data_IF_798166199026
#
_entry.id   IF_798166199026
#
_cell.length_a   1.000
_cell.length_b   1.000
_cell.length_c   1.000
_cell.angle_alpha   90.00
_cell.angle_beta   90.00
_cell.angle_gamma   90.00
#
_symmetry.space_group_name_H-M   'P 1'
#
loop_
_entity.id
_entity.type
_entity.pdbx_description
1 polymer ?
#
# COMPACT_ATOMS: atom_id res chain seq x y z
N UNK A 1 -9.63 -25.12 -5.11
CA UNK A 1 -9.72 -23.93 -6.01
C UNK A 1 -8.03 -25.01 -6.65
N UNK A 2 -8.60 -24.77 -8.25
CA UNK A 2 -7.37 -24.67 -9.44
C UNK A 2 -7.52 -24.08 -9.75
N UNK A 3 -5.74 -23.39 -9.70
CA UNK A 3 -5.48 -22.23 -10.48
C UNK A 3 -4.70 -22.62 -11.65
N UNK A 4 -5.26 -21.92 -12.64
CA UNK A 4 -4.67 -22.67 -13.79
C UNK A 4 -3.14 -21.56 -14.74
N UNK A 5 -3.17 -20.44 -14.27
CA UNK A 5 -1.76 -20.19 -14.52
C UNK A 5 -1.46 -19.09 -12.95
N UNK A 6 -0.08 -18.56 -12.89
CA UNK A 6 0.02 -17.78 -11.98
C UNK A 6 1.30 -16.67 -12.65
N UNK A 7 0.51 -15.29 -12.89
CA UNK A 7 1.13 -14.24 -13.42
C UNK A 7 2.03 -13.97 -12.23
N UNK A 8 3.68 -13.83 -12.30
CA UNK A 8 4.14 -13.61 -11.50
C UNK A 8 4.89 -11.88 -11.81
N UNK A 9 5.77 -11.61 -10.62
CA UNK A 9 6.47 -10.05 -10.90
C UNK A 9 7.85 -10.45 -9.97
N UNK A 10 8.78 -10.27 -10.99
CA UNK A 10 10.22 -9.93 -10.25
C UNK A 10 10.68 -8.49 -10.32
N UNK A 11 10.96 -7.75 -8.87
CA UNK A 11 11.47 -6.64 -9.01
C UNK A 11 13.33 -7.11 -8.24
N UNK A 12 13.83 -6.27 -9.36
CA UNK A 12 15.54 -6.47 -8.73
C UNK A 12 15.57 -4.81 -8.65
N UNK A 13 16.26 -5.46 -7.16
CA UNK A 13 16.47 -4.55 -6.13
C UNK A 13 18.33 -3.45 -6.57
N UNK A 14 18.75 -3.93 -6.70
CA UNK A 14 19.98 -3.51 -7.10
C UNK A 14 20.02 -2.06 -8.36
N UNK A 15 18.66 -2.95 -9.11
CA UNK A 15 18.23 -1.75 -9.96
C UNK A 15 17.31 -0.30 -10.21
N UNK A 16 16.71 -0.95 -8.51
CA UNK A 16 15.62 0.15 -7.82
C UNK A 16 16.72 1.18 -7.20
N UNK A 17 15.96 2.50 -7.94
CA UNK A 17 16.53 3.88 -7.62
C UNK A 17 15.91 4.68 -6.50
N UNK A 18 14.50 3.84 -5.74
CA UNK A 18 14.05 4.80 -5.18
C UNK A 18 12.81 5.84 -5.40
N UNK A 19 12.55 6.18 -7.36
CA UNK A 19 12.01 7.03 -7.72
C UNK A 19 10.05 7.41 -7.60
N UNK A 20 9.63 6.37 -7.08
CA UNK A 20 8.67 6.14 -6.09
C UNK A 20 7.46 6.39 -7.55
N UNK A 21 7.82 6.38 -8.97
CA UNK A 21 7.18 6.44 -10.08
C UNK A 21 6.14 5.45 -10.05
N UNK A 22 6.11 4.22 -9.57
CA UNK A 22 5.46 2.98 -9.31
C UNK A 22 4.15 3.38 -8.73
N UNK A 23 4.45 4.31 -7.50
CA UNK A 23 3.63 4.73 -6.54
C UNK A 23 2.97 5.74 -7.24
N UNK A 24 3.33 6.63 -7.19
CA UNK A 24 2.18 7.21 -8.16
C UNK A 24 1.36 7.87 -9.55
N UNK A 25 2.20 6.46 -10.38
CA UNK A 25 1.12 5.68 -11.42
C UNK A 25 -0.12 5.13 -11.21
N UNK A 26 0.27 3.75 -9.77
CA UNK A 26 -0.66 3.21 -9.12
C UNK A 26 -1.77 4.09 -8.64
N UNK A 27 -1.33 4.91 -7.75
CA UNK A 27 -2.07 6.31 -7.61
C UNK A 27 -2.81 6.95 -7.68
N UNK A 28 -2.69 7.34 -9.06
CA UNK A 28 -3.51 8.15 -10.00
C UNK A 28 -4.11 7.87 -10.55
N UNK A 29 -4.14 5.82 -10.87
CA UNK A 29 -5.16 5.67 -11.87
C UNK A 29 -6.20 4.58 -10.83
N UNK A 30 -5.54 4.01 -9.33
CA UNK A 30 -6.94 3.50 -8.69
C UNK A 30 -6.94 3.99 -7.59
N UNK A 31 -6.52 4.98 -6.89
CA UNK A 31 -6.65 5.12 -5.54
C UNK A 31 -6.62 6.43 -5.16
N UNK A 32 -7.11 7.42 -6.50
CA UNK A 32 -7.50 8.79 -6.66
C UNK A 32 -8.97 9.03 -5.95
N UNK A 33 -9.62 8.30 -5.46
CA UNK A 33 -11.12 8.14 -4.90
C UNK A 33 -11.42 9.07 -3.65
N UNK A 34 -12.33 9.07 -2.98
CA UNK A 34 -12.47 9.76 -1.42
C UNK A 34 -12.81 8.78 -0.48
N UNK A 35 -11.92 8.35 0.38
CA UNK A 35 -11.30 7.34 1.37
C UNK A 35 -10.60 6.41 0.99
N UNK A 36 -9.79 6.76 0.31
CA UNK A 36 -8.60 5.30 -0.20
C UNK A 36 -7.25 6.70 -0.68
N UNK A 37 -7.16 8.07 -0.19
CA UNK A 37 -6.44 9.04 0.16
C UNK A 37 -4.87 8.57 0.42
N UNK A 38 -5.31 7.63 1.72
CA UNK A 38 -3.89 7.12 2.20
C UNK A 38 -3.61 5.60 1.64
N UNK A 39 -4.07 5.04 0.83
CA UNK A 39 -3.31 3.97 0.17
C UNK A 39 -2.60 3.87 -1.16
N UNK A 40 -1.60 3.26 -0.72
CA UNK A 40 -0.67 2.96 -1.94
C UNK A 40 -0.13 1.53 -2.22
N UNK A 41 -1.63 1.13 -2.99
CA UNK A 41 -1.31 -0.17 -3.63
C UNK A 41 0.40 -0.70 -3.78
N UNK A 42 0.90 0.26 -4.26
CA UNK A 42 2.21 0.07 -4.53
C UNK A 42 2.82 1.27 -3.99
N UNK A 43 3.51 0.54 -3.39
CA UNK A 43 4.52 2.18 -2.52
C UNK A 43 6.10 1.82 -2.42
N UNK A 44 6.88 2.56 -1.93
CA UNK A 44 8.76 2.00 -1.92
C UNK A 44 8.86 2.31 -0.92
N UNK A 45 9.39 1.68 0.05
CA UNK A 45 10.09 1.73 1.74
C UNK A 45 11.72 1.75 1.12
N UNK A 46 12.27 2.86 2.03
CA UNK A 46 13.83 2.86 2.61
C UNK A 46 14.08 1.73 3.63
N UNK A 47 15.17 0.82 3.52
CA UNK A 47 15.57 -0.23 4.26
C UNK A 47 17.29 0.20 5.06
N UNK A 48 17.41 0.57 5.95
CA UNK A 48 16.37 0.26 7.35
C UNK A 48 15.18 1.20 7.61
N UNK A 49 14.03 0.87 7.84
CA UNK A 49 13.17 1.38 8.43
C UNK A 49 11.87 0.93 8.97
N UNK A 50 10.99 1.53 9.25
CA UNK A 50 9.71 0.87 9.97
C UNK A 50 8.69 0.43 8.57
N UNK A 51 8.66 1.20 7.71
CA UNK A 51 7.92 0.68 6.33
C UNK A 51 6.52 1.44 6.42
N UNK A 52 5.85 0.71 5.94
CA UNK A 52 3.91 1.74 5.57
C UNK A 52 3.02 0.21 5.41
N UNK A 53 2.25 0.36 6.46
CA UNK A 53 2.57 0.94 7.28
C UNK A 53 3.63 0.59 8.43
N UNK A 54 3.60 1.50 9.68
CA UNK A 54 4.69 1.32 10.42
C UNK A 54 4.54 0.27 11.54
N UNK A 55 5.98 -0.18 11.09
CA UNK A 55 6.30 -2.37 11.38
C UNK A 55 5.29 -3.00 10.94
N UNK A 56 4.93 -3.13 9.77
CA UNK A 56 4.45 -4.11 9.22
C UNK A 56 4.64 -5.08 8.88
N UNK A 57 5.96 -5.80 9.29
CA UNK A 57 6.89 -7.17 9.20
C UNK A 57 6.31 -7.29 10.99
N UNK A 58 6.41 -6.88 11.56
CA UNK A 58 5.73 -7.31 12.84
C UNK A 58 4.92 -8.04 13.24
N UNK A 59 5.02 -9.44 13.00
CA UNK A 59 3.51 -10.20 12.92
C UNK A 59 3.08 -10.63 14.44
N UNK A 60 4.04 -10.56 15.81
CA UNK A 60 3.95 -10.59 16.97
C UNK A 60 2.44 -9.17 17.20
N UNK A 61 2.86 -8.16 16.61
CA UNK A 61 2.03 -6.74 16.73
C UNK A 61 0.72 -7.13 15.88
N UNK A 62 0.84 -7.06 14.77
CA UNK A 62 0.06 -7.33 13.77
C UNK A 62 -1.13 -8.64 13.66
N UNK A 63 -0.34 -9.50 14.05
CA UNK A 63 -0.56 -11.13 14.13
C UNK A 63 -1.50 -11.61 12.49
N UNK A 64 -0.67 -10.92 11.54
CA UNK A 64 -0.45 -11.62 9.62
C UNK A 64 -0.08 -12.42 9.33
N UNK A 65 -0.67 -13.37 8.44
CA UNK A 65 -0.27 -14.81 7.91
C UNK A 65 -0.63 -15.74 8.72
N UNK A 66 -0.03 -16.65 8.11
CA UNK A 66 -0.45 -18.27 8.81
C UNK A 66 0.86 -18.78 9.86
N UNK A 67 0.30 -20.10 11.14
CA UNK A 67 1.05 -20.41 11.95
C UNK A 67 0.86 -21.90 11.49
N UNK A 68 1.54 -22.40 12.32
CA UNK A 68 1.34 -24.55 12.16
C UNK A 68 1.35 -24.78 13.95
N UNK A 69 0.13 -25.13 14.18
CA UNK A 69 -0.33 -25.85 14.74
C UNK A 69 -0.28 -27.49 14.76
N UNK A 70 -0.22 -28.08 15.51
CA UNK A 70 0.07 -29.58 15.53
C UNK A 70 -0.13 -30.11 13.33
N UNK A 71 1.10 -29.61 12.88
CA UNK A 71 0.91 -29.97 11.59
C UNK A 71 0.04 -29.11 10.82
N UNK A 72 -1.01 -28.50 11.11
CA UNK A 72 -2.24 -27.88 10.44
C UNK A 72 -2.01 -26.31 10.14
N UNK A 73 -2.10 -25.73 9.19
CA UNK A 73 -2.14 -24.49 9.10
C UNK A 73 -3.11 -23.54 9.82
N UNK A 74 -2.97 -22.54 10.53
CA UNK A 74 -3.80 -21.96 10.75
C UNK A 74 -3.56 -20.36 10.75
N UNK A 75 -4.74 -19.30 10.73
CA UNK A 75 -4.25 -18.26 11.01
C UNK A 75 -3.89 -17.61 12.03
N UNK A 76 -2.75 -16.91 11.88
CA UNK A 76 -1.68 -16.24 13.23
C UNK A 76 -2.73 -15.08 13.95
N UNK A 77 -3.84 -14.46 13.44
CA UNK A 77 -5.44 -13.88 13.53
C UNK A 77 -6.20 -14.79 14.68
N UNK A 78 -6.14 -15.93 14.35
CA UNK A 78 -7.19 -17.06 14.95
C UNK A 78 -8.10 -17.40 14.54
N UNK A 79 -8.63 -18.71 14.39
CA UNK A 79 -9.43 -19.23 13.93
C UNK A 79 -11.31 -18.41 13.96
N UNK A 80 -12.32 -18.90 12.49
CA UNK A 80 -13.61 -18.19 13.29
C UNK A 80 -14.12 -18.46 14.51
N UNK A 81 -13.84 -19.47 15.38
CA UNK A 81 -14.41 -19.82 16.34
C UNK A 81 -14.08 -18.94 17.67
N UNK A 82 -12.36 -18.70 17.13
CA UNK A 82 -12.08 -17.85 18.56
C UNK A 82 -11.91 -16.45 18.30
N UNK A 83 -12.26 -16.09 17.17
CA UNK A 83 -12.80 -14.80 16.72
C UNK A 83 -14.06 -13.80 17.22
N UNK A 84 -14.87 -15.15 17.48
CA UNK A 84 -16.38 -14.92 17.75
C UNK A 84 -16.62 -15.25 19.33
N UNK A 85 -15.61 -16.00 19.69
CA UNK A 85 -15.79 -16.42 21.34
C UNK A 85 -15.23 -15.72 22.10
N UNK A 86 -13.88 -14.52 21.35
CA UNK A 86 -13.18 -13.54 22.07
C UNK A 86 -13.63 -12.44 21.56
N UNK A 87 -15.04 -11.77 21.40
CA UNK A 87 -15.42 -10.75 20.70
C UNK A 87 -14.87 -9.81 19.70
N UNK A 88 -14.24 -10.42 18.93
CA UNK A 88 -12.82 -9.76 18.10
C UNK A 88 -13.88 -9.35 16.80
N UNK A 89 -14.93 -10.08 16.34
CA UNK A 89 -16.16 -9.84 15.58
C UNK A 89 -16.59 -8.31 15.47
N UNK A 90 -16.78 -7.88 16.84
CA UNK A 90 -16.99 -6.45 16.78
C UNK A 90 -16.24 -5.24 16.91
N UNK A 91 -14.84 -5.85 17.48
CA UNK A 91 -13.55 -4.69 17.53
C UNK A 91 -12.40 -5.85 17.32
N UNK A 92 -11.55 -5.34 16.24
CA UNK A 92 -10.32 -5.69 15.62
C UNK A 92 -9.40 -4.78 16.27
N UNK A 93 -8.57 -6.08 17.65
CA UNK A 93 -7.51 -4.97 18.28
C UNK A 93 -5.95 -5.26 17.45
N UNK A 94 -6.10 -6.32 16.34
CA UNK A 94 -4.72 -6.60 15.57
C UNK A 94 -4.72 -5.89 14.19
N UNK A 95 -5.94 -5.07 14.19
CA UNK A 95 -5.83 -4.56 12.87
C UNK A 95 -4.54 -2.68 12.81
N UNK A 96 -4.53 -2.63 11.70
CA UNK A 96 -3.61 -1.31 11.58
C UNK A 96 -4.89 -0.02 11.70
N UNK A 97 -4.68 0.96 12.48
CA UNK A 97 -5.15 2.15 12.49
C UNK A 97 -4.74 3.23 11.59
N UNK A 98 -5.47 4.32 11.40
CA UNK A 98 -5.21 5.34 10.19
C UNK A 98 -3.46 6.33 10.84
N UNK A 99 -3.61 5.70 12.35
CA UNK A 99 -2.34 6.37 12.41
C UNK A 99 -1.11 5.92 12.58
N UNK A 100 -0.97 4.07 11.81
CA UNK A 100 0.14 3.55 11.90
C UNK A 100 0.21 3.54 10.16
N UNK A 101 -0.58 4.02 9.30
CA UNK A 101 -0.59 4.73 7.74
C UNK A 101 0.16 6.11 8.09
N UNK A 102 -0.55 6.78 7.97
CA UNK A 102 -0.86 8.25 8.07
C UNK A 102 -2.10 9.39 8.48
N UNK A 103 -2.44 10.01 8.45
CA UNK A 103 -3.49 10.72 8.17
C UNK A 103 -3.57 11.68 6.90
N UNK A 104 -4.16 10.98 5.75
CA UNK A 104 -4.53 12.31 4.89
C UNK A 104 -4.46 13.64 4.72
N UNK A 105 -4.10 14.17 4.15
CA UNK A 105 -3.74 15.69 4.12
C UNK A 105 -3.94 16.48 2.66
N UNK A 106 -4.29 17.23 2.82
CA UNK A 106 -4.31 18.49 1.58
C UNK A 106 -4.02 19.69 2.04
N UNK A 107 -3.68 21.12 1.25
CA UNK A 107 -3.21 22.19 1.65
C UNK A 107 -4.57 23.60 1.09
N UNK A 108 -4.38 24.40 2.04
CA UNK A 108 -5.61 25.12 1.70
C UNK A 108 -5.09 26.17 0.41
N UNK A 109 -4.75 25.82 -0.36
CA UNK A 109 -4.29 26.19 -1.88
C UNK A 109 -4.90 27.95 -2.56
N UNK A 110 -6.40 28.01 -2.14
CA UNK A 110 -7.20 28.85 -2.34
C UNK A 110 -6.64 30.27 -1.64
N UNK A 111 -5.82 29.84 -0.26
CA UNK A 111 -5.44 31.27 0.43
C UNK A 111 -4.23 31.84 0.09
N UNK A 112 -3.88 31.31 -0.90
CA UNK A 112 -2.72 32.01 -1.60
C UNK A 112 -3.00 33.03 -2.48
N UNK A 113 -4.43 32.95 -3.09
CA UNK A 113 -5.25 34.20 -4.16
C UNK A 113 -6.04 34.81 -3.30
N UNK A 114 -6.22 34.26 -2.27
CA UNK A 114 -7.75 34.80 -1.95
C UNK A 114 -7.43 35.61 -0.64
N UNK A 115 -6.38 35.56 -0.17
CA UNK A 115 -5.76 36.42 0.85
C UNK A 115 -5.45 37.90 0.77
N UNK A 116 -6.30 38.52 0.84
CA UNK A 116 -6.61 40.17 0.80
C UNK A 116 -5.05 40.58 1.50
N UNK A 117 -4.88 42.05 2.01
CA UNK A 117 -3.83 42.18 2.36
C UNK A 117 -3.25 42.37 3.78
N UNK A 118 -2.61 41.81 3.90
CA UNK A 118 -1.97 40.70 5.31
C UNK A 118 -0.51 41.93 5.60
N UNK A 119 0.03 41.59 6.54
CA UNK A 119 1.01 41.56 7.44
C UNK A 119 1.98 40.80 6.71
N UNK A 120 1.71 39.67 6.73
CA UNK A 120 2.66 38.89 6.78
C UNK A 120 2.23 37.81 5.35
N UNK A 121 3.20 37.58 4.33
CA UNK A 121 2.97 36.62 3.39
C UNK A 121 2.13 35.35 3.70
N UNK A 122 0.85 34.78 3.06
CA UNK A 122 -0.72 33.97 2.70
C UNK A 122 0.83 32.48 2.81
N UNK A 123 0.34 31.65 3.34
CA UNK A 123 0.93 30.24 3.36
C UNK A 123 -0.10 29.19 3.15
N UNK A 124 0.08 28.25 2.33
CA UNK A 124 -0.99 27.09 2.11
C UNK A 124 -0.98 26.22 3.46
N UNK A 125 -1.63 26.27 4.40
CA UNK A 125 -1.60 25.43 5.69
C UNK A 125 -2.05 23.86 5.15
N UNK A 126 -1.35 23.13 5.91
CA UNK A 126 -2.06 21.47 5.68
C UNK A 126 -3.23 21.27 6.09
N UNK A 127 -4.17 20.54 5.86
CA UNK A 127 -5.53 20.47 6.57
C UNK A 127 -6.01 18.91 6.09
N UNK A 128 -6.53 18.14 7.40
CA UNK A 128 -6.89 16.62 7.47
C UNK A 128 -7.64 16.59 5.85
N UNK A 129 -7.90 15.45 5.39
CA UNK A 129 -8.78 15.36 4.10
C UNK A 129 -9.79 14.45 4.76
N UNK A 130 -9.89 13.85 6.41
CA UNK A 130 -10.27 12.81 6.90
C UNK A 130 -11.50 14.18 7.51
N UNK A 131 -11.24 15.34 8.33
CA UNK A 131 -11.55 16.22 9.10
C UNK A 131 -12.28 17.28 8.73
N UNK A 132 -11.04 17.74 7.91
CA UNK A 132 -11.00 19.01 7.38
C UNK A 132 -10.26 20.11 7.92
N UNK A 133 -10.14 19.90 9.44
CA UNK A 133 -9.75 20.89 10.14
C UNK A 133 -7.65 20.82 9.72
N UNK A 134 -7.11 22.26 10.44
CA UNK A 134 -6.14 22.38 10.06
C UNK A 134 -5.12 21.08 11.23
N UNK A 135 -3.98 21.15 10.54
CA UNK A 135 -3.09 20.12 11.53
C UNK A 135 -1.74 20.09 10.93
N UNK A 136 -0.79 19.55 12.03
CA UNK A 136 0.35 19.51 12.17
C UNK A 136 0.94 18.44 11.32
N UNK A 137 1.72 18.11 10.29
CA UNK A 137 2.15 16.96 9.85
C UNK A 137 3.36 15.94 10.38
N UNK A 138 3.07 14.79 11.28
CA UNK A 138 3.64 14.39 11.93
C UNK A 138 4.17 13.10 11.56
N UNK A 139 3.49 12.50 10.30
CA UNK A 139 4.02 11.62 9.71
C UNK A 139 3.40 11.33 8.17
N UNK A 140 3.66 10.32 7.31
CA UNK A 140 3.21 10.22 6.30
C UNK A 140 3.69 9.13 5.56
N UNK A 141 3.40 8.76 4.11
CA UNK A 141 3.91 7.22 3.42
C UNK A 141 5.06 6.74 3.30
N UNK A 142 5.82 7.74 3.68
CA UNK A 142 7.25 7.69 3.01
C UNK A 142 8.24 8.85 3.67
N UNK A 143 7.93 8.53 5.21
CA UNK A 143 8.63 9.64 6.00
C UNK A 143 10.04 9.07 6.33
N UNK A 144 10.58 7.98 5.95
CA UNK A 144 12.08 7.44 6.09
C UNK A 144 12.55 7.40 4.97
N UNK A 145 12.26 8.30 3.90
CA UNK A 145 13.17 8.12 2.85
C UNK A 145 14.49 8.51 2.73
N UNK A 146 15.24 8.30 2.26
CA UNK A 146 16.67 7.97 2.20
C UNK A 146 17.36 8.25 3.83
N UNK A 147 16.85 7.33 4.49
CA UNK A 147 17.44 7.33 5.68
C UNK A 147 17.30 8.30 6.77
N UNK A 148 15.86 9.53 6.21
CA UNK A 148 15.48 10.43 6.72
C UNK A 148 15.01 9.92 8.43
N UNK A 149 15.79 10.04 9.55
CA UNK A 149 15.19 9.51 10.95
C UNK A 149 15.62 8.25 11.08
N UNK A 150 16.35 7.60 10.53
CA UNK A 150 16.76 6.65 10.26
C UNK A 150 17.82 5.89 12.30
N UNK A 151 18.17 6.98 12.79
CA UNK A 151 18.92 6.55 13.80
C UNK A 151 17.75 6.57 15.31
N UNK A 152 16.84 7.00 14.70
CA UNK A 152 15.28 6.65 15.58
C UNK A 152 14.18 5.10 15.11
N UNK A 153 14.07 5.55 13.78
CA UNK A 153 13.46 4.21 13.56
C UNK A 153 14.12 2.82 12.63
N UNK A 154 15.37 2.87 12.44
CA UNK A 154 15.98 1.87 11.82
C UNK A 154 16.27 0.63 12.55
N UNK A 155 16.15 1.16 14.40
CA UNK A 155 16.64 0.18 15.22
C UNK A 155 15.41 -0.95 15.91
N UNK A 156 14.26 -0.13 15.23
CA UNK A 156 13.06 -0.61 14.80
C UNK A 156 12.39 -1.47 13.77
N UNK A 157 13.42 -1.65 12.57
CA UNK A 157 13.29 -2.37 11.81
C UNK A 157 13.42 -3.96 12.22
N UNK A 158 12.23 -4.73 12.11
CA UNK A 158 12.46 -6.28 12.42
C UNK A 158 13.27 -7.00 12.06
N UNK A 159 13.83 -6.42 10.83
CA UNK A 159 15.24 -7.37 10.35
C UNK A 159 16.28 -6.71 10.38
N UNK A 160 16.29 -5.74 11.42
CA UNK A 160 17.56 -4.94 11.94
C UNK A 160 17.91 -5.45 13.56
N UNK A 161 16.82 -6.29 14.13
CA UNK A 161 16.51 -6.47 15.50
C UNK A 161 17.98 -7.69 15.47
N UNK A 162 18.06 -8.75 14.45
CA UNK A 162 18.66 -9.59 14.51
C UNK A 162 20.03 -9.17 14.05
N UNK A 163 20.71 -8.37 13.99
CA UNK A 163 22.09 -7.31 13.37
C UNK A 163 22.85 -7.12 14.19
N UNK A 164 23.87 -7.27 14.73
CA UNK A 164 24.39 -6.03 15.90
C UNK A 164 24.95 -5.25 15.81
N UNK A 165 24.32 -4.53 16.66
CA UNK A 165 23.98 -3.12 16.87
C UNK A 165 25.37 -1.87 16.81
N UNK A 166 26.18 -2.27 16.90
CA UNK A 166 27.33 -1.77 16.67
C UNK A 166 27.61 -1.12 14.97
N UNK A 167 27.32 -1.83 14.13
CA UNK A 167 27.29 -2.10 12.63
C UNK A 167 26.42 -0.28 11.62
N UNK A 168 25.47 -0.50 12.94
CA UNK A 168 23.92 -0.36 12.31
C UNK A 168 23.87 0.83 12.00
N UNK A 169 24.46 2.02 12.77
CA UNK A 169 24.65 3.86 12.45
C UNK A 169 25.68 4.35 12.70
N UNK A 170 27.06 3.86 12.41
CA UNK A 170 28.32 4.56 12.02
C UNK A 170 28.21 5.11 10.72
N UNK A 171 28.51 6.58 10.56
CA UNK A 171 28.66 7.40 9.08
C UNK A 171 29.05 6.66 8.28
N UNK A 172 30.37 6.17 8.30
CA UNK A 172 31.39 5.18 7.09
C UNK A 172 30.69 3.96 7.07
N UNK A 173 29.65 3.32 7.73
CA UNK A 173 28.93 2.16 7.28
C UNK A 173 27.58 1.96 7.09
N UNK A 174 27.38 3.44 6.95
CA UNK A 174 25.94 3.93 6.54
C UNK A 174 25.08 3.11 5.02
N UNK A 175 24.31 2.44 5.15
CA UNK A 175 23.38 1.76 3.77
C UNK A 175 22.01 1.58 4.40
N UNK A 176 21.87 2.02 2.37
CA UNK A 176 20.62 1.79 2.74
C UNK A 176 19.79 1.31 1.20
N UNK A 177 18.81 0.33 1.36
CA UNK A 177 18.25 -0.08 -0.04
C UNK A 177 16.69 0.36 -0.46
N UNK A 178 16.13 0.56 -1.44
CA UNK A 178 14.81 0.78 -1.73
C UNK A 178 13.99 -0.74 -2.29
N UNK A 179 13.21 -0.75 -1.01
CA UNK A 179 12.09 -2.27 -1.49
C UNK A 179 10.61 -1.28 -1.28
N UNK A 180 10.47 -1.49 -2.97
CA UNK A 180 9.20 -1.65 -3.59
C UNK A 180 8.46 -2.32 -3.54
N UNK A 181 6.87 -2.39 -3.06
CA UNK A 181 5.96 -3.48 -2.61
C UNK A 181 4.66 -3.45 -3.18
N UNK A 182 3.99 -4.49 -3.35
CA UNK A 182 2.61 -4.62 -3.76
C UNK A 182 2.22 -5.54 -3.18
N UNK A 183 0.94 -6.30 -3.56
CA UNK A 183 0.29 -7.09 -3.13
C UNK A 183 0.86 -8.79 -4.23
N UNK A 184 1.26 -9.56 -3.02
CA UNK A 184 1.88 -10.97 -3.45
C UNK A 184 1.19 -11.32 -4.26
N UNK A 185 -0.63 -11.12 -4.60
CA UNK A 185 -1.14 -12.17 -4.76
C UNK A 185 -1.09 -13.62 -4.52
N UNK A 186 -0.48 -14.10 -3.22
CA UNK A 186 -0.13 -15.76 -2.49
C UNK A 186 -1.06 -16.91 -2.79
N UNK A 187 -0.32 -17.38 -3.69
CA UNK A 187 -0.58 -18.98 -3.44
C UNK A 187 -1.58 -18.91 -2.52
N UNK A 188 -1.23 -19.32 -1.29
CA UNK A 188 -2.27 -19.57 0.12
C UNK A 188 -2.30 -18.21 0.71
N UNK A 189 -3.26 -17.29 -0.05
CA UNK A 189 -3.72 -16.19 0.84
C UNK A 189 -4.53 -16.18 1.92
N UNK A 190 -3.80 -15.55 2.95
CA UNK A 190 -4.51 -15.29 4.46
C UNK A 190 -5.56 -14.39 4.51
N UNK A 191 -5.17 -13.57 3.28
CA UNK A 191 -6.21 -12.37 3.20
C UNK A 191 -7.54 -13.05 3.03
N UNK A 192 -7.25 -14.04 1.87
CA UNK A 192 -8.82 -14.65 1.93
C UNK A 192 -9.45 -15.60 2.68
N UNK A 193 -8.49 -16.20 3.25
CA UNK A 193 -8.78 -17.28 4.50
C UNK A 193 -9.53 -16.52 5.68
N UNK A 194 -9.27 -14.70 5.88
CA UNK A 194 -9.16 -14.59 7.02
C UNK A 194 -10.61 -13.74 6.95
N UNK A 195 -11.19 -13.73 5.37
CA UNK A 195 -12.43 -12.92 5.41
C UNK A 195 -13.57 -13.39 5.58
N UNK A 196 -14.49 -13.12 6.75
CA UNK A 196 -15.50 -14.01 6.90
C UNK A 196 -16.89 -13.65 5.78
N UNK A 197 -16.97 -12.81 5.15
CA UNK A 197 -17.66 -13.44 4.34
C UNK A 197 -17.47 -13.66 3.08
N UNK A 198 -16.60 -14.06 2.82
CA UNK A 198 -15.92 -14.80 1.32
C UNK A 198 -15.62 -14.12 0.22
N UNK A 199 -16.35 -12.52 0.29
CA UNK A 199 -15.69 -11.57 -0.39
C UNK A 199 -14.53 -11.06 -1.22
N UNK A 200 -13.44 -11.94 -0.76
CA UNK A 200 -12.35 -11.74 -1.39
C UNK A 200 -12.09 -12.97 -1.81
N UNK A 201 -11.32 -13.50 -3.80
CA UNK A 201 -10.89 -14.80 -4.05
C UNK A 201 -10.05 -14.62 -5.07
N UNK A 202 -9.53 -15.51 -5.08
CA UNK A 202 -8.28 -15.76 -6.56
C UNK A 202 -8.81 -16.38 -7.59
N UNK A 203 -8.65 -15.70 -8.57
CA UNK A 203 -9.17 -15.58 -10.11
C UNK A 203 -8.48 -17.46 -10.16
N UNK A 204 -8.90 -18.03 -11.21
CA UNK A 204 -8.12 -18.98 -11.59
C UNK A 204 -7.85 -18.93 -12.97
N UNK A 205 -8.11 -17.90 -13.61
CA UNK A 205 -7.14 -18.42 -14.96
C UNK A 205 -5.89 -17.54 -15.63
N UNK A 206 -5.65 -16.40 -13.84
CA UNK A 206 -4.10 -15.66 -13.81
C UNK A 206 -3.93 -15.61 -12.22
N UNK A 207 -4.61 -16.19 -11.66
CA UNK A 207 -4.27 -15.96 -10.30
C UNK A 207 -4.24 -14.60 -9.15
N UNK A 208 -4.73 -13.81 -10.13
CA UNK A 208 -4.69 -12.68 -8.81
C UNK A 208 -6.02 -12.22 -8.37
N UNK A 209 -5.27 -12.04 -6.56
CA UNK A 209 -6.22 -11.97 -5.69
C UNK A 209 -7.24 -11.11 -6.15
N UNK A 210 -8.87 -10.57 -5.77
CA UNK A 210 -9.22 -9.63 -5.48
C UNK A 210 -10.51 -9.25 -4.38
N UNK A 211 -10.91 -8.36 -4.55
CA UNK A 211 -12.27 -8.12 -3.60
C UNK A 211 -13.40 -8.25 -4.19
N UNK A 212 -14.38 -9.01 -4.07
CA UNK A 212 -15.95 -8.50 -4.50
C UNK A 212 -16.38 -7.60 -3.71
N UNK A 213 -16.25 -6.24 -4.59
CA UNK A 213 -16.86 -5.04 -4.31
C UNK A 213 -18.60 -4.92 -3.49
N UNK A 214 -18.99 -5.68 -4.46
CA UNK A 214 -20.88 -5.94 -3.82
C UNK A 214 -20.85 -7.28 -2.81
N UNK A 215 -19.86 -8.24 -2.87
CA UNK A 215 -19.71 -8.69 -1.70
C UNK A 215 -19.11 -8.78 -0.09
N UNK A 216 -18.52 -7.42 -0.64
CA UNK A 216 -17.26 -7.09 0.72
C UNK A 216 -18.33 -6.09 1.76
N UNK A 217 -18.70 -6.83 3.25
CA UNK A 217 -19.40 -5.91 3.90
C UNK A 217 -18.42 -5.27 5.00
N UNK A 218 -17.04 -5.04 4.95
CA UNK A 218 -16.46 -4.32 5.92
C UNK A 218 -15.78 -4.55 7.04
N UNK A 219 -15.97 -6.11 6.71
CA UNK A 219 -15.42 -6.56 8.38
C UNK A 219 -13.70 -6.90 8.66
N UNK A 220 -13.06 -5.90 7.89
CA UNK A 220 -11.98 -5.57 7.96
C UNK A 220 -10.78 -6.81 8.13
N UNK A 221 -11.30 -7.69 8.63
CA UNK A 221 -9.79 -8.97 9.06
C UNK A 221 -9.33 -9.17 8.22
N UNK A 222 -9.29 -9.04 6.78
CA UNK A 222 -8.09 -9.27 5.87
C UNK A 222 -7.06 -8.13 5.58
N UNK A 223 -7.22 -6.96 6.51
CA UNK A 223 -6.24 -6.43 7.32
C UNK A 223 -5.33 -6.75 7.43
N UNK A 224 -5.85 -7.50 8.64
CA UNK A 224 -4.96 -8.12 9.20
C UNK A 224 -4.23 -9.42 9.13
N UNK A 225 -5.37 -9.99 8.36
CA UNK A 225 -4.93 -11.35 7.92
C UNK A 225 -3.98 -11.49 6.91
N UNK A 226 -3.64 -10.16 5.80
CA UNK A 226 -2.18 -10.22 5.26
C UNK A 226 -1.13 -9.77 5.94
N UNK A 227 -0.54 -10.52 6.06
CA UNK A 227 1.06 -10.19 6.75
C UNK A 227 1.59 -9.05 5.90
N UNK A 228 1.43 -8.42 4.96
CA UNK A 228 2.07 -8.00 3.97
C UNK A 228 1.22 -6.19 4.31
N UNK A 229 0.34 -6.31 5.23
CA UNK A 229 -0.90 -5.34 4.94
C UNK A 229 -0.53 -4.56 3.77
N UNK A 230 -1.18 -5.18 2.69
CA UNK A 230 -1.21 -5.19 1.45
C UNK A 230 -2.55 -4.93 1.21
N UNK A 231 -3.73 -5.29 2.15
CA UNK A 231 -5.20 -4.98 2.30
C UNK A 231 -5.20 -3.57 2.77
N UNK A 232 -6.36 -2.31 2.44
CA UNK A 232 -6.61 -1.44 2.89
C UNK A 232 -8.02 -0.99 3.02
N UNK A 233 -8.46 -0.44 4.08
CA UNK A 233 -10.21 -0.08 4.34
C UNK A 233 -10.41 1.08 3.27
N UNK A 234 -11.53 1.30 2.62
CA UNK A 234 -11.88 2.63 2.55
C UNK A 234 -12.72 3.14 3.20
N UNK A 235 -12.47 4.13 4.17
CA UNK A 235 -13.04 4.89 4.95
C UNK A 235 -14.24 5.91 4.88
N UNK A 236 -14.59 5.72 3.79
CA UNK A 236 -15.55 6.85 3.20
C UNK A 236 -16.47 6.17 2.63
N UNK A 237 -16.27 4.66 2.26
CA UNK A 237 -17.20 4.16 1.53
C UNK A 237 -18.51 3.37 2.35
N UNK A 238 -19.34 3.83 2.42
CA UNK A 238 -20.30 3.25 3.20
C UNK A 238 -21.53 2.51 1.56
N UNK A 239 -21.71 1.20 1.86
CA UNK A 239 -22.54 0.37 0.45
C UNK A 239 -23.87 1.05 0.45
N UNK A 240 -24.64 1.55 -0.31
CA UNK A 240 -25.91 1.66 -0.44
C UNK A 240 -27.12 0.28 0.35
N UNK A 241 -27.97 0.82 0.87
CA UNK A 241 -28.91 -0.01 1.74
C UNK A 241 -29.35 -1.02 1.27
N UNK A 242 -29.28 -0.87 -0.19
CA UNK A 242 -29.99 -1.84 -1.17
C UNK A 242 -29.28 -2.39 -2.42
N UNK A 243 -27.60 -3.06 -2.17
CA UNK A 243 -27.94 -4.11 -2.52
C UNK A 243 -27.82 -5.42 -2.61
N UNK A 244 -28.36 -5.72 -3.68
CA UNK A 244 -28.96 -7.66 -3.57
C UNK A 244 -28.24 -7.99 -3.08
N UNK A 245 -28.04 -9.21 -2.89
CA UNK A 245 -26.81 -10.49 -2.16
C UNK A 245 -27.19 -11.32 -3.64
N UNK A 246 -26.21 -10.81 -4.60
CA UNK A 246 -25.94 -11.84 -5.69
C UNK A 246 -25.67 -13.12 -5.04
N UNK A 247 -26.54 -14.24 -4.78
CA UNK A 247 -26.10 -15.44 -4.75
C UNK A 247 -25.36 -16.23 -5.78
N UNK A 248 -24.26 -16.71 -5.53
CA UNK A 248 -23.78 -17.67 -6.04
C UNK A 248 -24.19 -18.88 -7.41
N UNK A 249 -24.16 -18.14 -8.23
CA UNK A 249 -24.63 -19.49 -9.54
C UNK A 249 -25.30 -19.62 -10.41
N UNK A 250 -24.43 -19.12 -11.23
CA UNK A 250 -24.68 -18.56 -13.00
C UNK A 250 -23.44 -18.76 -13.58
N UNK A 251 -23.00 -20.09 -14.16
CA UNK A 251 -22.48 -19.64 -15.00
C UNK A 251 -23.41 -19.64 -16.58
N UNK A 252 -22.99 -18.63 -17.27
CA UNK A 252 -23.63 -18.00 -18.31
C UNK A 252 -23.43 -16.32 -18.86
N UNK A 253 -22.94 -16.47 -19.54
CA UNK A 253 -21.95 -14.75 -19.88
C UNK A 253 -23.05 -13.83 -19.52
N UNK A 254 -22.63 -12.65 -18.52
CA UNK A 254 -23.02 -11.37 -18.79
C UNK A 254 -22.47 -10.45 -19.37
N UNK A 255 -22.41 -10.02 -20.83
CA UNK A 255 -21.89 -8.99 -21.11
C UNK A 255 -21.70 -7.85 -19.77
N UNK A 256 -20.38 -6.87 -19.85
CA UNK A 256 -19.73 -5.75 -19.08
C UNK A 256 -20.27 -5.19 -19.40
N UNK A 257 -21.73 -4.38 -18.62
CA UNK A 257 -22.11 -2.72 -18.48
C UNK A 257 -21.26 -2.30 -17.39
N UNK A 258 -20.01 -2.01 -17.79
CA UNK A 258 -20.02 -0.54 -16.99
C UNK A 258 -19.51 -0.54 -15.29
N UNK A 259 -19.41 -1.68 -14.56
CA UNK A 259 -18.68 -1.19 -13.37
C UNK A 259 -17.66 -2.37 -13.02
N UNK A 260 -16.47 -1.53 -13.76
CA UNK A 260 -15.00 -2.77 -13.32
C UNK A 260 -15.11 -3.10 -11.66
N UNK A 261 -14.71 -4.52 -11.77
CA UNK A 261 -14.26 -4.51 -10.47
C UNK A 261 -13.29 -3.93 -9.70
N UNK A 262 -13.29 -2.98 -8.81
CA UNK A 262 -12.23 -2.62 -8.53
C UNK A 262 -11.15 -3.56 -7.67
N UNK A 263 -10.04 -3.62 -7.10
CA UNK A 263 -9.39 -5.06 -7.36
C UNK A 263 -9.06 -4.13 -5.46
N UNK A 264 -9.08 -5.55 -4.70
CA UNK A 264 -8.72 -5.11 -3.40
C UNK A 264 -7.26 -4.64 -2.77
N UNK A 265 -6.34 -4.72 -3.42
CA UNK A 265 -4.72 -4.57 -3.74
C UNK A 265 -4.47 -4.59 -5.18
N UNK A 266 -4.90 -4.27 -6.39
CA UNK A 266 -4.47 -4.18 -7.51
C UNK A 266 -4.09 -2.80 -8.60
N UNK A 267 -3.34 -2.23 -8.43
CA UNK A 267 -2.89 -1.19 -9.41
C UNK A 267 -2.78 -2.83 -10.23
N UNK A 268 -3.69 -2.84 -10.98
CA UNK A 268 -3.22 -3.88 -12.53
C UNK A 268 -2.03 -3.42 -12.70
N UNK A 269 -1.22 -4.13 -13.22
CA UNK A 269 -0.50 -4.55 -13.77
C UNK A 269 0.26 -3.59 -15.30
N UNK A 270 -0.02 -2.40 -14.95
CA UNK A 270 0.31 -1.09 -16.25
C UNK A 270 1.46 -0.88 -14.77
N UNK A 271 2.79 -1.02 -15.91
CA UNK A 271 3.48 0.40 -15.51
C UNK A 271 5.45 -0.35 -15.36
N UNK A 272 5.46 -1.26 -14.87
CA UNK A 272 6.55 -1.93 -14.47
C UNK A 272 7.78 -2.41 -15.66
N UNK A 273 6.86 -3.01 -16.67
CA UNK A 273 7.45 -3.23 -17.87
C UNK A 273 7.85 -2.53 -18.43
N UNK A 274 7.29 -1.11 -18.65
CA UNK A 274 7.54 -0.02 -19.61
C UNK A 274 8.58 0.81 -19.07
N UNK A 275 8.69 0.88 -17.61
CA UNK A 275 9.89 1.86 -17.05
C UNK A 275 11.29 1.20 -17.73
N UNK A 276 11.95 0.02 -18.02
CA UNK A 276 13.03 -0.34 -18.64
C UNK A 276 13.29 0.19 -19.85
N UNK A 277 12.16 0.47 -20.84
CA UNK A 277 12.15 1.38 -22.10
C UNK A 277 12.21 2.69 -21.97
N UNK A 278 10.97 3.02 -21.12
CA UNK A 278 10.32 4.58 -20.87
C UNK A 278 11.30 5.41 -20.02
N UNK A 279 11.67 5.05 -19.03
CA UNK A 279 13.14 5.91 -18.00
C UNK A 279 13.88 5.80 -19.01
N UNK A 280 15.18 4.68 -19.52
CA UNK A 280 16.16 4.66 -19.70
C UNK A 280 16.28 5.30 -21.46
N UNK A 281 15.09 5.29 -22.30
CA UNK A 281 14.70 6.29 -23.36
C UNK A 281 14.25 7.66 -23.21
N UNK A 282 13.84 7.83 -21.46
CA UNK A 282 13.66 9.11 -21.81
C UNK A 282 14.87 9.88 -20.93
N UNK A 283 15.55 9.66 -20.23
CA UNK A 283 17.45 9.65 -19.55
C UNK A 283 17.59 9.86 -20.65
N UNK A 284 17.90 8.96 -21.83
CA UNK A 284 18.74 8.89 -22.93
C UNK A 284 18.85 10.18 -24.22
N UNK A 285 17.19 11.04 -23.97
CA UNK A 285 16.71 11.45 -24.41
C UNK A 285 16.78 13.12 -23.98
N UNK A 286 16.90 12.98 -22.84
CA UNK A 286 17.24 14.47 -21.80
C UNK A 286 18.85 14.59 -21.84
N UNK A 287 19.35 13.40 -22.00
CA UNK A 287 21.03 13.77 -21.98
C UNK A 287 21.54 13.95 -23.13
N UNK A 288 20.80 13.36 -24.63
CA UNK A 288 21.13 13.82 -25.82
C UNK A 288 20.52 15.22 -26.11
N UNK A 289 19.72 15.56 -25.74
CA UNK A 289 19.21 16.98 -25.52
C UNK A 289 20.08 18.18 -24.72
N UNK A 290 20.45 17.58 -23.63
CA UNK A 290 21.44 18.11 -22.76
C UNK A 290 23.22 18.07 -23.58
N UNK A 291 23.68 17.22 -24.19
CA UNK A 291 25.07 17.20 -24.76
C UNK A 291 24.86 18.07 -26.30
N UNK A 292 23.50 18.31 -27.16
CA UNK A 292 23.72 18.71 -27.71
C UNK A 292 23.69 20.37 -28.08
N UNK A 293 22.77 20.77 -27.10
CA UNK A 293 22.89 21.95 -26.15
C UNK A 293 24.29 22.66 -25.77
N UNK A 294 25.36 22.02 -25.09
CA UNK A 294 26.87 22.35 -25.33
C UNK A 294 27.69 22.36 -26.21
N UNK A 295 27.38 22.29 -26.89
CA UNK A 295 28.46 22.44 -28.40
C UNK A 295 28.22 23.32 -29.31
N UNK A 296 27.08 24.32 -28.84
CA UNK A 296 27.20 25.74 -29.23
C UNK A 296 27.27 27.12 -28.41
N UNK A 297 28.12 27.09 -27.48
CA UNK A 297 28.62 27.44 -26.06
C UNK A 297 30.19 27.99 -26.52
N UNK A 298 30.84 26.73 -27.25
CA UNK A 298 32.12 26.99 -26.94
C UNK A 298 32.89 26.79 -28.70
N UNK A 299 32.52 28.21 -29.43
CA UNK A 299 33.12 28.63 -30.83
C UNK A 299 32.77 30.32 -30.72
#
# INVERSE_FOLDING_TARGET
MKIKAQVAMVMNLDKCIGCHTCSVTCKSTWTNRPGAEYMWFNNVETKPGVGYPVQWEDQEKYKGGWTLHKGKLQLKSGSKLSKIALGKIFYNPDMPEMKDYYEPWTYNYEHLTNAGEKKHQPVARPKSAVTGETMDLKWGPNWEDDLAGAHVTGPKDPNIEKIEEEIKFNFEQAFMMYLPRLCEHCLNPSCVASCPSGAMYKRDEDGIVLVDQEACRGWRYCMTGCPYKKVYFNWKRTKPKNAPSVSRGSKRGCRPSARKPAPAASGIWAFCSTMRTGCRKQLLRLMKRTCTRRSAICS
#
